data_IF_272044583597
#
_entry.id   IF_272044583597
#
_cell.length_a   1.000
_cell.length_b   1.000
_cell.length_c   1.000
_cell.angle_alpha   90.00
_cell.angle_beta   90.00
_cell.angle_gamma   90.00
#
_symmetry.space_group_name_H-M   'P 1'
#
loop_
_entity.id
_entity.type
_entity.pdbx_description
1 polymer ?
#
# COMPACT_ATOMS: atom_id res chain seq x y z
N UNK A 1 -1.24 12.20 -19.09
CA UNK A 1 -2.16 13.44 -18.92
C UNK A 1 -2.17 13.53 -17.54
N UNK A 2 -1.61 14.55 -16.71
CA UNK A 2 -2.54 14.57 -15.32
C UNK A 2 -2.98 15.93 -14.99
N UNK A 3 -4.37 16.14 -15.01
CA UNK A 3 -5.20 17.37 -15.31
C UNK A 3 -5.00 18.09 -13.71
N UNK A 4 -4.72 18.04 -12.84
CA UNK A 4 -4.13 18.93 -11.59
C UNK A 4 -5.56 18.40 -10.70
N UNK A 5 -6.42 17.56 -11.36
CA UNK A 5 -7.59 17.06 -10.31
C UNK A 5 -7.39 16.39 -9.45
N UNK A 6 -7.23 16.91 -8.27
CA UNK A 6 -7.10 15.40 -7.11
C UNK A 6 -8.83 15.23 -6.60
N UNK A 7 -9.16 14.20 -6.40
CA UNK A 7 -10.38 13.97 -6.01
C UNK A 7 -9.89 12.59 -4.77
N UNK A 8 -10.58 13.45 -3.65
CA UNK A 8 -10.57 12.94 -2.34
C UNK A 8 -12.18 11.80 -1.89
N UNK A 9 -11.22 10.46 -2.40
CA UNK A 9 -12.99 9.61 -2.06
C UNK A 9 -13.02 9.40 -1.08
N UNK A 10 -14.09 9.71 -0.14
CA UNK A 10 -15.11 9.45 1.24
C UNK A 10 -15.74 8.38 1.04
N UNK A 11 -15.35 7.31 1.41
CA UNK A 11 -16.02 5.92 1.58
C UNK A 11 -17.86 6.35 2.51
N UNK A 12 -19.20 5.60 1.73
CA UNK A 12 -20.23 6.23 2.20
C UNK A 12 -20.13 5.45 3.52
N UNK A 13 -19.55 5.01 4.54
CA UNK A 13 -19.55 4.66 5.81
C UNK A 13 -19.15 5.55 6.51
N UNK A 14 -18.04 6.31 6.26
CA UNK A 14 -17.69 7.83 6.88
C UNK A 14 -18.22 8.88 6.78
N UNK A 15 -19.09 8.82 5.61
CA UNK A 15 -20.39 9.79 5.06
C UNK A 15 -21.09 9.76 6.47
N UNK A 16 -21.67 8.63 6.33
CA UNK A 16 -22.73 8.20 7.29
C UNK A 16 -22.33 8.94 9.18
N UNK A 17 -21.10 8.43 9.37
CA UNK A 17 -20.76 8.35 10.82
C UNK A 17 -20.36 9.80 10.96
N UNK A 18 -20.41 10.30 9.70
CA UNK A 18 -20.39 12.18 10.11
C UNK A 18 -21.59 12.81 10.29
N UNK A 19 -22.52 11.96 9.50
CA UNK A 19 -23.76 12.19 9.74
C UNK A 19 -24.27 13.42 8.39
N UNK A 20 -23.71 13.05 6.99
CA UNK A 20 -23.61 14.40 5.79
C UNK A 20 -24.06 13.51 5.04
N UNK A 21 -24.68 14.46 3.57
CA UNK A 21 -25.34 13.99 3.08
C UNK A 21 -24.22 14.65 1.46
N UNK A 22 -24.51 14.32 0.31
CA UNK A 22 -24.18 14.44 -0.92
C UNK A 22 -24.52 16.14 -1.11
N UNK A 23 -23.78 16.74 -1.28
CA UNK A 23 -24.24 18.33 -1.46
C UNK A 23 -23.84 19.04 -0.19
N UNK A 24 -23.70 18.46 1.12
CA UNK A 24 -22.95 19.10 2.20
C UNK A 24 -21.45 19.55 2.23
N UNK A 25 -21.25 20.52 2.80
CA UNK A 25 -19.64 21.18 2.84
C UNK A 25 -19.32 20.54 3.98
N UNK A 26 -17.81 19.91 3.80
CA UNK A 26 -17.09 18.97 4.63
C UNK A 26 -15.60 19.91 4.16
N UNK A 27 -15.09 20.37 5.85
CA UNK A 27 -13.72 20.81 5.90
C UNK A 27 -13.17 19.56 6.02
N UNK A 28 -11.64 19.83 5.64
CA UNK A 28 -10.73 18.67 5.85
C UNK A 28 -8.91 19.40 6.02
N UNK A 29 -8.18 18.69 6.44
CA UNK A 29 -6.94 18.87 6.29
C UNK A 29 -5.93 17.65 5.95
N UNK A 30 -5.23 17.51 5.11
CA UNK A 30 -4.46 16.57 5.06
C UNK A 30 -2.56 16.87 5.67
N UNK A 31 -2.63 16.42 6.20
CA UNK A 31 -1.13 16.09 6.84
C UNK A 31 -0.40 15.18 5.96
N UNK A 32 0.89 14.92 5.97
CA UNK A 32 1.93 14.14 5.83
C UNK A 32 1.13 13.05 6.94
N UNK A 33 1.13 12.04 6.33
CA UNK A 33 1.55 10.68 7.50
C UNK A 33 3.28 11.00 7.76
N UNK A 34 3.56 10.78 8.85
CA UNK A 34 4.96 10.48 9.51
C UNK A 34 5.65 9.72 9.72
N UNK A 35 4.81 8.54 9.39
CA UNK A 35 4.80 6.97 9.17
C UNK A 35 4.25 6.63 7.50
N UNK A 36 5.00 6.95 6.63
CA UNK A 36 4.85 6.52 5.32
C UNK A 36 4.39 5.26 4.94
N UNK A 37 4.98 4.53 5.77
CA UNK A 37 4.76 2.67 5.89
C UNK A 37 4.10 2.15 6.76
N UNK A 38 3.57 3.25 7.56
CA UNK A 38 2.61 2.61 8.56
C UNK A 38 2.78 1.43 9.09
N UNK A 39 3.85 0.69 8.96
CA UNK A 39 3.96 -1.11 9.11
C UNK A 39 5.25 -1.24 9.14
N UNK A 40 5.83 -1.94 10.24
CA UNK A 40 7.40 -2.54 10.39
C UNK A 40 7.94 -2.77 9.18
N UNK A 41 8.78 -3.12 8.79
CA UNK A 41 9.48 -4.07 7.71
C UNK A 41 9.05 -5.20 8.17
N UNK A 42 8.32 -6.52 8.18
CA UNK A 42 8.13 -7.45 8.51
C UNK A 42 9.28 -8.48 8.21
N UNK A 43 10.49 -9.15 9.28
CA UNK A 43 11.49 -9.91 9.71
C UNK A 43 11.68 -11.01 8.16
N UNK A 44 10.26 -11.31 7.78
CA UNK A 44 10.64 -12.06 6.43
C UNK A 44 10.67 -11.66 5.38
N UNK A 45 10.20 -10.14 5.45
CA UNK A 45 10.60 -9.77 4.12
C UNK A 45 12.01 -8.64 4.26
N UNK A 46 12.58 -8.57 5.66
CA UNK A 46 14.24 -8.20 5.33
C UNK A 46 15.03 -9.13 4.78
N UNK A 47 14.29 -10.23 5.24
CA UNK A 47 15.26 -11.54 5.44
C UNK A 47 15.37 -12.11 3.79
N UNK A 48 14.27 -12.12 3.14
CA UNK A 48 13.78 -12.30 1.86
C UNK A 48 15.13 -11.31 0.89
N UNK A 49 14.95 -9.69 1.24
CA UNK A 49 15.77 -8.83 0.28
C UNK A 49 17.27 -8.84 1.16
N UNK A 50 18.09 -9.63 2.38
CA UNK A 50 18.82 -9.93 2.43
C UNK A 50 19.40 -11.39 1.90
N UNK A 51 18.96 -11.83 0.99
CA UNK A 51 19.13 -13.31 0.84
C UNK A 51 18.99 -12.88 -0.53
N UNK A 52 18.43 -12.55 -1.33
CA UNK A 52 18.11 -12.08 -2.87
C UNK A 52 18.58 -10.45 -3.33
N UNK A 53 19.54 -10.40 -3.73
CA UNK A 53 19.97 -9.19 -3.87
C UNK A 53 19.01 -8.51 -5.35
N UNK A 54 18.81 -8.82 -6.37
CA UNK A 54 17.75 -8.65 -7.26
C UNK A 54 16.37 -8.16 -6.63
N UNK A 55 15.94 -9.24 -6.05
CA UNK A 55 14.53 -8.86 -5.33
C UNK A 55 14.62 -7.29 -4.36
N UNK A 56 16.19 -7.23 -3.95
CA UNK A 56 16.29 -5.95 -3.08
C UNK A 56 16.54 -4.71 -4.55
N UNK A 57 17.15 -4.89 -5.30
CA UNK A 57 17.31 -3.65 -6.46
C UNK A 57 15.99 -3.54 -6.73
N UNK A 58 15.21 -4.71 -7.26
CA UNK A 58 13.15 -4.58 -7.66
C UNK A 58 12.49 -3.81 -6.26
N UNK A 59 13.11 -3.90 -5.42
CA UNK A 59 11.81 -2.94 -4.10
C UNK A 59 12.75 -2.15 -3.79
N UNK A 60 13.94 -1.84 -4.06
CA UNK A 60 14.08 -0.17 -3.55
C UNK A 60 13.84 1.01 -5.01
N UNK A 61 13.67 0.32 -5.93
CA UNK A 61 13.10 1.02 -7.43
C UNK A 61 12.00 0.97 -7.02
N UNK A 62 11.25 0.60 -6.21
CA UNK A 62 9.45 0.65 -5.93
C UNK A 62 9.45 2.12 -5.90
N UNK A 63 8.29 2.88 -5.74
CA UNK A 63 8.17 4.27 -5.42
C UNK A 63 6.69 3.71 -3.66
N UNK A 64 7.17 4.58 -2.69
CA UNK A 64 6.79 4.73 -1.56
C UNK A 64 4.89 3.88 -1.62
N UNK A 65 4.65 4.44 -2.65
CA UNK A 65 2.88 3.65 -2.79
C UNK A 65 3.24 1.71 -2.91
N UNK A 66 4.31 1.82 -3.79
CA UNK A 66 4.26 0.16 -4.30
C UNK A 66 4.96 -0.13 -3.15
N UNK A 67 5.94 0.23 -2.60
CA UNK A 67 5.90 -0.52 -1.23
C UNK A 67 5.47 -0.77 0.04
N UNK A 68 4.45 0.19 -0.07
CA UNK A 68 2.99 0.27 1.36
C UNK A 68 2.38 -1.14 0.59
N UNK A 69 2.61 -1.30 -0.60
CA UNK A 69 1.24 -2.11 -1.30
C UNK A 69 1.81 -4.09 -0.62
N UNK A 70 3.08 -3.72 -1.10
CA UNK A 70 3.70 -5.31 -0.48
C UNK A 70 3.87 -5.47 0.94
N UNK A 71 3.94 -4.38 1.77
CA UNK A 71 4.04 -4.71 2.87
C UNK A 71 2.56 -4.92 3.77
N UNK A 72 1.26 -4.50 3.20
CA UNK A 72 0.43 -4.83 3.75
C UNK A 72 -0.22 -5.76 3.10
N UNK A 73 0.12 -6.12 1.75
CA UNK A 73 -0.07 -7.70 1.06
C UNK A 73 0.14 -9.02 1.97
N UNK A 74 1.71 -8.76 2.35
CA UNK A 74 2.27 -9.47 3.60
C UNK A 74 1.04 -9.54 4.80
N UNK A 75 1.56 -8.58 5.43
CA UNK A 75 0.76 -8.42 6.82
C UNK A 75 -0.43 -9.00 7.31
N UNK A 76 -1.15 -9.28 5.43
CA UNK A 76 -2.56 -9.69 5.79
C UNK A 76 -2.49 -11.69 5.79
N UNK A 77 -1.14 -11.81 5.70
CA UNK A 77 -0.91 -13.34 5.58
C UNK A 77 -0.50 -13.92 6.66
N UNK A 78 -0.75 -15.12 7.20
CA UNK A 78 -0.53 -15.24 8.74
C UNK A 78 0.56 -16.46 8.30
N UNK A 79 0.85 -17.28 7.27
CA UNK A 79 1.89 -18.13 6.10
C UNK A 79 2.89 -17.73 6.07
N UNK A 80 4.26 -17.99 6.34
CA UNK A 80 4.97 -17.31 6.42
C UNK A 80 6.00 -17.70 5.25
N UNK A 81 5.23 -18.70 4.28
CA UNK A 81 5.77 -19.89 3.05
C UNK A 81 4.68 -18.82 1.81
N UNK A 82 3.70 -18.71 2.30
CA UNK A 82 2.73 -17.14 1.63
C UNK A 82 3.06 -15.88 1.34
N UNK A 83 3.40 -15.31 2.40
CA UNK A 83 4.09 -14.19 2.62
C UNK A 83 5.33 -14.02 1.68
N UNK A 84 6.39 -14.96 1.64
CA UNK A 84 7.28 -15.39 0.74
C UNK A 84 6.83 -14.86 -0.77
N UNK A 85 6.19 -15.81 -1.40
CA UNK A 85 5.61 -16.25 -2.65
C UNK A 85 4.37 -14.89 -2.92
N UNK A 86 3.97 -14.14 -2.23
CA UNK A 86 3.22 -13.34 -2.75
C UNK A 86 4.81 -12.21 -2.86
N UNK A 87 5.70 -11.62 -2.04
CA UNK A 87 6.39 -10.92 -2.10
C UNK A 87 7.29 -11.15 -3.15
N UNK A 88 7.74 -11.95 -3.54
CA UNK A 88 8.37 -12.16 -4.90
C UNK A 88 7.39 -12.21 -6.55
N UNK A 89 5.75 -12.57 -5.86
CA UNK A 89 5.14 -12.12 -7.07
C UNK A 89 4.60 -11.01 -6.84
N UNK A 90 4.78 -10.22 -6.35
CA UNK A 90 4.70 -8.61 -6.54
C UNK A 90 6.37 -7.67 -7.05
N UNK A 91 7.44 -8.46 -6.60
CA UNK A 91 8.66 -7.82 -6.53
C UNK A 91 8.71 -8.11 -8.69
N UNK A 92 8.46 -9.48 -9.09
CA UNK A 92 8.85 -9.81 -9.92
C UNK A 92 7.25 -9.04 -11.09
N UNK A 93 6.58 -8.46 -10.87
CA UNK A 93 5.34 -8.07 -11.45
C UNK A 93 3.91 -8.81 -12.23
N UNK A 94 4.35 -10.16 -11.71
CA UNK A 94 3.35 -11.11 -11.95
C UNK A 94 1.94 -11.39 -11.44
N UNK A 95 1.58 -9.78 -9.92
CA UNK A 95 0.78 -9.69 -9.51
C UNK A 95 0.87 -7.87 -9.91
N UNK A 96 -0.10 -7.78 -10.40
CA UNK A 96 -1.11 -6.78 -10.30
C UNK A 96 -1.88 -6.66 -9.20
N UNK A 97 -2.19 -5.46 -8.09
CA UNK A 97 -3.06 -6.26 -7.28
C UNK A 97 -4.26 -5.03 -7.89
N UNK A 98 -4.86 -4.07 -8.95
CA UNK A 98 -5.36 -3.30 -9.87
C UNK A 98 -6.15 -4.23 -10.77
N UNK A 99 -6.05 -5.83 -10.81
CA UNK A 99 -6.43 -6.87 -11.84
C UNK A 99 -7.47 -7.42 -10.98
N UNK A 100 -8.62 -6.85 -10.96
CA UNK A 100 -9.81 -7.64 -10.39
C UNK A 100 -10.56 -8.99 -11.35
#
# INVERSE_FOLDING_TARGET
>A
MGDGNYFIIISGRHMKSLNKEAGDIVQYTIEPDPDPLGVEIHEVLEALLAQDDEAKKRFDAFTPGKKRILIYSMARIKDIDKQVKTAISILNGTHNPYKR
#
